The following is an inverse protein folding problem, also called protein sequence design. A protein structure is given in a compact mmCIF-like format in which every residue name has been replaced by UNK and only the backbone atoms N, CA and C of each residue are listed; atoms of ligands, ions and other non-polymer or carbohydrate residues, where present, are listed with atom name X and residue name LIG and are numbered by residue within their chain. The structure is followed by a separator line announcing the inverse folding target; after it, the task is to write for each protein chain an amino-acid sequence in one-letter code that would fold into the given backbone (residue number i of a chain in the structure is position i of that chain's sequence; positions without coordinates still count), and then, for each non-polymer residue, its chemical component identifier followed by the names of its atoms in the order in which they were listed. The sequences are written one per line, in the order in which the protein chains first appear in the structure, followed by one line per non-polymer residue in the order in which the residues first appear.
data_IF_444450133470
#
_entry.id   IF_444450133470
#
_cell.length_a   1.000
_cell.length_b   1.000
_cell.length_c   1.000
_cell.angle_alpha   90.00
_cell.angle_beta   90.00
_cell.angle_gamma   90.00
#
_symmetry.space_group_name_H-M   'P 1'
#
loop_
_entity.id
_entity.type
_entity.pdbx_description
1 polymer ?
#
# COMPACT_ATOMS: atom_id res chain seq x y z
N UNK A 1 18.11 29.56 -22.71
CA UNK A 1 17.89 29.33 -21.75
C UNK A 1 16.44 28.21 -21.44
N UNK A 2 17.35 26.91 -21.68
CA UNK A 2 15.85 25.99 -21.88
C UNK A 2 16.02 24.46 -21.36
N UNK A 3 16.91 24.72 -20.71
CA UNK A 3 17.97 22.93 -19.95
C UNK A 3 16.94 22.78 -18.49
N UNK A 4 16.32 23.34 -18.04
CA UNK A 4 15.86 23.54 -16.56
C UNK A 4 14.58 22.46 -16.30
N UNK A 5 13.52 22.77 -17.00
CA UNK A 5 12.25 21.60 -17.03
C UNK A 5 12.00 20.34 -17.14
N UNK A 6 13.13 20.25 -18.12
CA UNK A 6 12.76 18.60 -18.56
C UNK A 6 13.76 18.00 -17.61
N UNK A 7 14.58 18.75 -16.99
CA UNK A 7 15.03 17.41 -15.97
C UNK A 7 14.63 17.20 -14.95
N UNK A 8 13.83 18.39 -14.48
CA UNK A 8 12.81 18.01 -13.33
C UNK A 8 11.40 16.94 -13.53
N UNK A 9 11.52 16.95 -14.29
CA UNK A 9 9.95 16.14 -14.88
C UNK A 9 10.67 14.43 -14.85
N UNK A 10 11.26 14.66 -15.69
CA UNK A 10 11.97 13.28 -15.88
C UNK A 10 12.82 12.97 -14.20
N UNK A 11 12.85 13.73 -13.20
CA UNK A 11 13.23 13.23 -11.77
C UNK A 11 12.17 12.90 -10.90
N UNK A 12 10.38 12.94 -11.39
CA UNK A 12 9.71 12.80 -11.02
C UNK A 12 8.97 11.35 -11.35
N UNK A 13 9.37 10.94 -12.79
CA UNK A 13 8.60 9.50 -12.75
C UNK A 13 9.66 8.68 -12.50
N UNK A 14 11.03 9.02 -12.38
CA UNK A 14 11.86 7.79 -11.77
C UNK A 14 11.35 7.79 -10.33
N UNK A 15 11.21 8.72 -9.45
CA UNK A 15 11.08 8.41 -8.20
C UNK A 15 9.86 7.69 -7.66
N UNK A 16 9.05 8.61 -8.71
CA UNK A 16 8.06 7.71 -8.55
C UNK A 16 7.31 5.86 -8.48
N UNK A 17 8.27 5.57 -9.76
CA UNK A 17 8.88 4.20 -9.82
C UNK A 17 9.76 3.64 -9.23
N UNK A 18 10.44 4.05 -8.66
CA UNK A 18 11.52 4.12 -7.12
C UNK A 18 10.72 3.83 -5.97
N UNK A 19 9.77 4.48 -5.54
CA UNK A 19 8.74 4.44 -4.70
C UNK A 19 7.72 3.16 -4.80
N UNK A 20 7.53 2.52 -6.16
CA UNK A 20 6.83 1.28 -6.36
C UNK A 20 7.14 0.62 -6.36
N UNK A 21 8.65 0.29 -6.84
CA UNK A 21 9.59 -0.69 -6.74
C UNK A 21 9.85 -1.01 -5.45
N UNK A 22 9.77 -0.24 -4.18
CA UNK A 22 10.20 -0.41 -2.87
C UNK A 22 9.03 -0.69 -2.50
N UNK A 23 7.82 -0.65 -2.98
CA UNK A 23 6.56 -1.00 -2.15
C UNK A 23 6.26 -2.74 -2.66
N UNK A 24 6.24 -2.47 -3.94
CA UNK A 24 6.06 -4.29 -4.39
C UNK A 24 6.52 -5.11 -3.51
N UNK A 25 8.31 -4.56 -4.03
CA UNK A 25 9.30 -5.65 -3.16
C UNK A 25 8.90 -5.27 -1.59
N UNK A 26 8.68 -4.35 -0.58
CA UNK A 26 8.29 -4.69 0.18
C UNK A 26 7.02 -5.60 0.82
N UNK A 27 5.97 -6.21 -0.04
CA UNK A 27 4.72 -6.79 -0.13
C UNK A 27 5.49 -7.86 -0.15
N UNK A 28 6.50 -8.47 -1.11
CA UNK A 28 6.89 -9.56 -1.18
C UNK A 28 7.59 -10.24 -0.43
N UNK A 29 8.68 -9.47 0.34
CA UNK A 29 9.37 -9.82 1.77
C UNK A 29 8.05 -10.00 2.79
N UNK A 30 6.96 -9.51 2.70
CA UNK A 30 5.95 -9.63 3.73
C UNK A 30 5.57 -10.95 3.71
N UNK A 31 5.08 -11.03 2.32
CA UNK A 31 4.53 -12.70 2.06
C UNK A 31 5.70 -13.81 1.45
N UNK A 32 6.93 -13.50 1.81
CA UNK A 32 7.82 -14.59 1.76
C UNK A 32 7.67 -15.72 2.93
N UNK A 33 8.55 -17.39 1.99
CA UNK A 33 9.02 -17.53 3.03
C UNK A 33 9.93 -17.94 3.49
N UNK A 34 10.60 -19.44 4.09
CA UNK A 34 12.18 -18.99 4.12
C UNK A 34 12.78 -19.41 2.84
N UNK A 35 12.08 -20.15 1.91
CA UNK A 35 12.57 -20.70 0.93
C UNK A 35 12.69 -19.40 -0.15
N UNK A 36 11.50 -18.31 0.24
CA UNK A 36 12.12 -17.34 -0.65
C UNK A 36 12.27 -15.69 -0.16
N UNK A 37 12.45 -15.68 0.89
CA UNK A 37 12.92 -15.17 1.93
C UNK A 37 13.95 -14.35 1.03
N UNK A 38 15.05 -15.04 1.13
CA UNK A 38 15.76 -14.48 0.60
C UNK A 38 16.46 -13.55 -0.83
N UNK A 39 15.63 -14.07 -1.88
CA UNK A 39 15.39 -13.41 -3.25
C UNK A 39 14.83 -12.16 -3.12
N UNK A 40 13.81 -12.32 -2.16
CA UNK A 40 12.74 -11.47 -1.71
C UNK A 40 13.34 -10.16 -1.30
N UNK A 41 14.14 -10.43 -0.03
CA UNK A 41 15.26 -9.40 0.61
C UNK A 41 15.77 -8.55 -0.55
N UNK A 42 16.40 -9.58 -1.41
CA UNK A 42 17.62 -8.96 -2.20
C UNK A 42 16.87 -7.94 -3.45
N UNK A 43 15.51 -8.46 -4.14
CA UNK A 43 15.03 -7.64 -4.65
C UNK A 43 15.32 -5.98 -4.04
N UNK A 44 14.02 -6.54 -2.58
CA UNK A 44 13.91 -5.02 -1.83
C UNK A 44 14.87 -4.34 -1.62
N UNK A 45 16.03 -4.74 -1.35
CA UNK A 45 17.40 -4.24 -0.63
C UNK A 45 18.23 -3.82 -2.25
N UNK A 46 17.74 -3.93 -3.74
CA UNK A 46 18.03 -3.42 -4.87
C UNK A 46 17.03 -1.75 -4.65
N UNK A 47 16.71 -1.55 -4.22
CA UNK A 47 15.73 0.02 -4.27
C UNK A 47 16.25 1.33 -3.29
N UNK A 48 17.10 0.06 -2.31
CA UNK A 48 17.81 1.36 -1.40
C UNK A 48 19.36 1.45 -1.57
N UNK A 49 20.00 1.51 -3.00
CA UNK A 49 21.15 1.44 -3.10
C UNK A 49 21.50 2.70 -3.45
N UNK A 50 22.76 3.82 -3.17
CA UNK A 50 22.78 5.27 -2.70
C UNK A 50 22.62 5.54 -4.89
N UNK A 51 22.63 5.21 -5.54
CA UNK A 51 21.95 5.42 -7.43
C UNK A 51 20.77 5.43 -7.56
N UNK A 52 19.74 5.13 -6.68
CA UNK A 52 18.02 5.44 -6.73
C UNK A 52 17.40 6.93 -5.85
N UNK A 53 16.49 7.44 -6.10
CA UNK A 53 16.39 8.07 -5.76
C UNK A 53 15.63 8.46 -3.96
N UNK A 54 15.96 6.93 -3.69
CA UNK A 54 15.64 6.26 -2.64
C UNK A 54 16.88 6.32 -1.59
N UNK A 55 17.91 6.51 -2.32
CA UNK A 55 19.55 6.64 -2.47
C UNK A 55 19.74 7.70 -1.60
N UNK A 56 19.09 8.93 -1.95
CA UNK A 56 19.24 10.63 -1.24
C UNK A 56 18.72 10.33 0.09
N UNK A 57 18.07 9.94 0.13
CA UNK A 57 17.07 9.76 1.24
C UNK A 57 17.79 9.03 2.65
N UNK A 58 18.47 7.87 2.32
CA UNK A 58 19.86 7.00 3.02
C UNK A 58 21.12 7.87 3.35
N UNK A 59 21.43 8.54 1.78
CA UNK A 59 22.51 9.03 1.78
C UNK A 59 22.06 10.41 3.45
N UNK A 60 20.93 10.96 3.45
CA UNK A 60 20.71 11.73 4.45
C UNK A 60 20.80 11.29 5.89
N UNK A 61 20.92 9.90 6.23
CA UNK A 61 20.88 9.25 7.16
C UNK A 61 21.78 8.64 8.10
N UNK A 62 21.91 9.12 9.27
CA UNK A 62 23.24 9.27 9.79
C UNK A 62 23.84 8.12 9.76
N UNK A 63 25.56 8.01 9.86
CA UNK A 63 26.27 7.05 9.87
C UNK A 63 25.82 6.16 11.19
N UNK A 64 26.28 4.98 11.09
CA UNK A 64 26.03 4.20 11.99
C UNK A 64 27.12 2.79 12.18
N UNK A 65 27.67 2.16 13.62
CA UNK A 65 28.39 1.38 13.70
C UNK A 65 27.64 -0.30 13.50
N UNK A 66 27.06 -0.58 12.33
CA UNK A 66 26.34 -2.09 12.46
C UNK A 66 27.42 -3.18 13.60
N UNK A 67 28.37 -3.42 12.81
CA UNK A 67 29.22 -4.53 13.74
C UNK A 67 29.06 -4.21 15.31
N UNK A 68 29.46 -3.04 16.19
CA UNK A 68 29.70 -2.87 17.48
C UNK A 68 28.19 -3.13 17.83
N UNK A 69 27.12 -2.51 17.33
CA UNK A 69 25.94 -2.48 17.70
C UNK A 69 25.51 -4.04 17.87
N UNK A 70 25.46 -4.48 16.52
CA UNK A 70 25.10 -6.35 16.80
C UNK A 70 25.88 -7.31 17.65
N UNK A 71 27.23 -6.59 17.88
CA UNK A 71 28.13 -7.57 18.67
C UNK A 71 27.56 -7.11 20.36
N UNK A 72 26.97 -6.16 20.30
CA UNK A 72 26.33 -5.64 21.42
C UNK A 72 25.19 -6.82 22.12
N UNK A 73 24.42 -6.43 21.07
CA UNK A 73 23.28 -7.29 21.51
C UNK A 73 23.01 -8.94 21.38
N UNK A 74 24.61 -9.54 20.63
CA UNK A 74 24.71 -11.08 20.59
C UNK A 74 25.49 -11.46 21.89
N UNK A 75 25.79 -10.15 22.97
CA UNK A 75 26.28 -10.31 23.92
C UNK A 75 24.95 -11.02 25.29
N UNK A 76 23.69 -10.65 24.72
CA UNK A 76 22.53 -11.32 25.96
C UNK A 76 22.10 -12.22 25.21
N UNK A 77 22.24 -12.64 24.15
CA UNK A 77 22.13 -14.02 24.00
C UNK A 77 22.46 -15.11 25.33
N UNK A 78 21.19 -15.82 25.53
CA UNK A 78 21.76 -16.71 26.71
C UNK A 78 21.56 -18.24 26.25
N UNK A 79 21.39 -19.12 27.55
CA UNK A 79 21.66 -20.59 27.37
C UNK A 79 20.03 -20.97 26.59
N UNK A 80 18.63 -19.82 26.26
CA UNK A 80 17.82 -20.25 25.84
C UNK A 80 17.72 -20.04 24.81
N UNK A 81 17.19 -19.98 23.40
CA UNK A 81 16.76 -19.60 21.66
C UNK A 81 16.22 -18.85 22.24
N UNK A 82 16.52 -17.70 21.12
CA UNK A 82 15.29 -16.28 21.71
C UNK A 82 15.44 -15.68 22.59
N UNK A 83 16.94 -15.84 23.58
CA UNK A 83 16.90 -15.57 24.62
C UNK A 83 17.69 -13.57 24.30
N UNK A 84 18.11 -13.17 23.60
CA UNK A 84 18.86 -11.97 23.06
C UNK A 84 17.34 -11.18 23.45
N UNK A 85 18.18 -9.90 23.51
CA UNK A 85 17.66 -8.89 23.68
C UNK A 85 17.89 -7.61 22.50
N UNK A 86 17.08 -7.18 21.66
CA UNK A 86 17.27 -6.28 21.09
C UNK A 86 16.82 -4.81 21.34
N UNK A 87 18.37 -4.05 21.73
CA UNK A 87 17.93 -2.26 22.17
C UNK A 87 19.18 -1.60 21.00
N UNK A 88 17.42 -0.68 20.40
CA UNK A 88 17.76 0.06 19.32
C UNK A 88 17.84 1.31 19.56
N UNK A 89 18.53 1.96 18.84
CA UNK A 89 18.72 3.43 19.60
C UNK A 89 17.50 3.86 19.49
N UNK A 90 17.54 5.37 20.34
CA UNK A 90 16.46 6.09 20.60
C UNK A 90 16.08 7.08 19.34
N UNK A 91 16.92 7.58 18.67
CA UNK A 91 16.95 8.53 17.96
C UNK A 91 16.24 7.38 16.46
N UNK A 92 15.22 8.31 16.36
CA UNK A 92 14.62 7.64 15.09
C UNK A 92 15.09 7.65 13.44
N UNK A 93 15.89 8.36 13.39
CA UNK A 93 17.13 8.28 12.32
C UNK A 93 18.22 6.97 12.56
N UNK A 94 18.94 7.29 13.59
CA UNK A 94 19.90 6.26 13.63
C UNK A 94 19.59 4.49 13.69
N UNK A 95 18.12 4.45 14.58
CA UNK A 95 17.14 3.58 14.14
C UNK A 95 17.07 3.03 13.12
N UNK A 96 16.43 4.12 12.12
CA UNK A 96 16.20 3.57 10.87
C UNK A 96 17.58 3.12 9.58
N UNK A 97 18.55 4.03 10.04
CA UNK A 97 20.09 3.92 9.50
C UNK A 97 20.22 2.12 9.81
N UNK A 98 20.28 1.79 11.01
CA UNK A 98 20.70 0.57 11.59
C UNK A 98 19.64 -0.79 10.83
N UNK A 99 18.71 0.08 10.82
CA UNK A 99 17.94 -1.40 9.70
C UNK A 99 18.08 -1.49 8.40
N UNK A 100 18.32 -0.26 8.03
CA UNK A 100 18.76 -0.33 6.20
C UNK A 100 20.18 -0.99 6.23
N UNK A 101 21.30 -1.05 7.07
CA UNK A 101 22.11 -1.73 6.99
C UNK A 101 21.78 -3.24 7.49
N UNK A 102 21.01 -3.56 8.05
CA UNK A 102 20.58 -4.77 8.69
C UNK A 102 19.52 -5.07 7.27
N UNK A 103 18.99 -4.85 6.23
CA UNK A 103 18.82 -5.20 5.16
C UNK A 103 19.68 -5.35 3.97
N UNK A 104 21.00 -4.53 3.95
CA UNK A 104 21.83 -4.68 3.27
C UNK A 104 22.49 -5.63 3.65
N UNK A 105 22.48 -6.07 5.01
CA UNK A 105 23.59 -7.07 5.13
C UNK A 105 23.06 -8.48 5.07
N UNK A 106 21.38 -8.87 4.67
CA UNK A 106 20.91 -9.90 4.93
C UNK A 106 20.52 -9.92 2.97
N UNK A 107 20.75 -9.17 2.16
CA UNK A 107 20.84 -9.28 0.93
C UNK A 107 21.98 -8.89 0.36
N UNK A 108 23.20 -8.91 1.30
CA UNK A 108 24.44 -9.69 0.78
C UNK A 108 24.97 -10.56 1.14
N UNK A 109 24.44 -11.81 2.14
CA UNK A 109 24.95 -12.40 2.80
C UNK A 109 25.70 -12.63 4.07
N UNK A 110 25.70 -11.44 4.43
CA UNK A 110 26.46 -10.73 5.82
C UNK A 110 26.10 -11.00 7.21
N UNK A 111 24.57 -11.17 6.95
CA UNK A 111 23.66 -11.58 7.95
C UNK A 111 22.37 -12.94 7.48
N UNK A 112 22.52 -13.86 8.38
CA UNK A 112 21.56 -14.72 8.04
C UNK A 112 19.93 -14.68 8.78
N UNK A 113 19.38 -14.51 8.24
CA UNK A 113 17.91 -14.30 8.81
C UNK A 113 17.63 -14.95 9.73
N UNK A 114 17.25 -16.14 9.80
CA UNK A 114 17.39 -17.65 10.55
C UNK A 114 18.01 -17.64 11.64
N UNK A 115 19.40 -17.35 11.91
CA UNK A 115 20.26 -17.17 12.55
C UNK A 115 19.89 -16.23 13.81
N UNK A 116 19.36 -14.76 12.97
CA UNK A 116 19.75 -13.83 13.76
C UNK A 116 17.71 -14.03 14.61
N UNK A 117 16.91 -14.56 13.47
CA UNK A 117 15.46 -14.93 14.09
C UNK A 117 15.55 -15.77 15.53
N UNK A 118 16.41 -16.87 15.35
CA UNK A 118 17.04 -17.74 16.58
C UNK A 118 17.31 -16.73 17.65
N UNK A 119 18.12 -16.12 17.07
CA UNK A 119 18.99 -15.47 18.31
C UNK A 119 17.73 -14.49 19.31
N UNK A 120 17.16 -13.93 18.87
CA UNK A 120 16.16 -12.60 19.34
C UNK A 120 14.43 -12.80 19.12
N UNK A 121 14.22 -13.89 18.18
CA UNK A 121 12.83 -13.69 18.40
C UNK A 121 12.22 -15.39 17.56
N UNK A 122 13.05 -15.94 18.31
CA UNK A 122 12.59 -17.34 17.96
C UNK A 122 11.24 -17.96 18.39
N UNK A 123 10.27 -18.39 17.95
CA UNK A 123 8.78 -18.74 18.70
C UNK A 123 8.43 -20.21 18.04
N UNK A 124 9.41 -21.29 17.43
CA UNK A 124 9.42 -22.80 17.30
C UNK A 124 10.52 -23.02 16.14
N UNK A 125 10.19 -24.26 16.22
CA UNK A 125 11.22 -25.12 15.21
C UNK A 125 10.85 -24.65 13.73
N UNK A 126 10.04 -24.35 13.40
CA UNK A 126 9.08 -23.67 12.01
C UNK A 126 10.08 -22.67 11.75
N UNK A 127 10.84 -22.48 10.59
CA UNK A 127 11.68 -21.77 10.00
C UNK A 127 10.40 -20.63 9.04
N UNK A 128 9.73 -20.82 8.47
CA UNK A 128 8.69 -19.70 8.48
C UNK A 128 7.43 -19.13 9.44
N UNK A 129 7.69 -19.72 10.90
CA UNK A 129 6.98 -18.85 11.81
C UNK A 129 7.98 -17.86 12.24
N UNK A 130 9.53 -18.32 12.20
CA UNK A 130 10.26 -16.89 12.71
C UNK A 130 10.75 -15.97 11.81
N UNK A 131 10.73 -16.53 10.23
CA UNK A 131 10.10 -15.25 9.18
C UNK A 131 9.11 -14.37 9.67
N UNK A 132 8.43 -14.79 9.52
CA UNK A 132 6.70 -13.86 10.06
C UNK A 132 7.20 -12.90 11.12
N UNK A 133 8.27 -13.51 12.33
CA UNK A 133 8.04 -12.63 13.24
C UNK A 133 9.02 -11.63 13.17
N UNK A 134 10.00 -11.97 12.33
CA UNK A 134 11.47 -11.08 11.60
C UNK A 134 10.62 -9.84 10.68
N UNK A 135 9.79 -10.34 9.96
CA UNK A 135 8.83 -9.64 9.18
C UNK A 135 7.87 -8.55 10.16
N UNK A 136 7.14 -8.71 11.10
CA UNK A 136 6.26 -8.27 11.64
C UNK A 136 6.86 -7.56 12.64
N UNK A 137 8.13 -7.87 13.55
CA UNK A 137 8.25 -7.03 14.20
C UNK A 137 9.72 -5.88 13.79
N UNK A 138 9.72 -6.27 12.93
CA UNK A 138 11.14 -5.47 12.36
C UNK A 138 10.86 -4.84 11.00
N UNK A 139 10.85 -5.59 10.09
CA UNK A 139 10.25 -5.49 8.30
C UNK A 139 9.27 -4.53 8.39
N UNK A 140 8.22 -4.86 8.86
CA UNK A 140 7.36 -3.91 8.62
C UNK A 140 6.87 -2.96 9.50
N UNK A 141 7.71 -2.42 10.18
CA UNK A 141 8.11 -0.90 11.10
C UNK A 141 8.92 -0.49 10.47
N UNK A 142 9.84 -1.04 10.04
CA UNK A 142 11.05 -0.40 8.82
C UNK A 142 10.74 0.14 7.64
N UNK A 143 9.78 -0.62 7.03
CA UNK A 143 8.82 -0.04 5.97
C UNK A 143 7.95 1.12 6.07
N UNK A 144 7.43 1.18 6.80
CA UNK A 144 6.03 2.18 7.15
C UNK A 144 7.43 3.35 7.69
N UNK A 145 8.30 3.34 8.44
CA UNK A 145 9.02 4.01 9.03
C UNK A 145 10.06 4.97 7.98
N UNK A 146 10.74 4.17 6.69
CA UNK A 146 11.48 4.79 5.82
C UNK A 146 10.12 5.57 4.95
N UNK A 147 8.87 5.00 4.61
CA UNK A 147 8.38 6.02 4.00
C UNK A 147 7.52 6.85 4.16
N UNK A 148 8.14 7.08 5.90
CA UNK A 148 7.16 8.03 6.45
C UNK A 148 8.22 9.49 6.14
N UNK A 149 10.00 9.36 6.14
CA UNK A 149 11.27 9.55 6.08
C UNK A 149 11.20 10.19 3.96
N UNK A 150 10.61 9.34 3.04
CA UNK A 150 10.84 9.20 2.04
C UNK A 150 9.62 10.54 1.94
N UNK A 151 8.26 10.46 2.52
CA UNK A 151 7.14 11.68 2.12
C UNK A 151 7.70 13.24 2.95
N UNK A 152 8.48 13.21 4.07
CA UNK A 152 8.62 14.08 4.52
C UNK A 152 9.92 14.89 3.83
N UNK A 153 10.92 14.35 3.15
CA UNK A 153 12.10 14.59 2.25
C UNK A 153 11.72 15.81 1.47
N UNK A 154 12.64 16.89 1.10
CA UNK A 154 11.93 18.15 0.04
C UNK A 154 12.31 17.51 -1.19
N UNK A 155 12.64 16.08 -1.66
CA UNK A 155 12.57 15.96 -3.00
C UNK A 155 11.30 15.22 -3.21
N UNK A 156 10.67 14.81 -2.27
CA UNK A 156 9.06 14.50 -2.27
C UNK A 156 8.44 15.98 -2.45
N UNK A 157 8.75 16.57 -1.35
CA UNK A 157 7.76 17.87 -0.82
C UNK A 157 7.85 19.04 -1.86
N UNK A 158 8.90 18.88 -3.09
CA UNK A 158 9.46 19.60 -4.52
C UNK A 158 8.81 19.58 -5.12
N UNK A 159 8.35 18.18 -5.51
CA UNK A 159 7.76 17.69 -6.18
C UNK A 159 6.25 18.27 -5.97
N UNK A 160 5.78 18.74 -4.60
CA UNK A 160 4.50 19.09 -4.55
C UNK A 160 4.54 20.33 -4.22
N UNK A 161 5.54 21.31 -4.16
CA UNK A 161 5.84 22.33 -3.80
C UNK A 161 5.97 23.42 -5.04
N UNK A 162 6.34 23.18 -6.18
CA UNK A 162 6.52 23.96 -6.95
C UNK A 162 4.92 23.74 -7.87
N UNK A 163 4.20 24.53 -7.28
CA UNK A 163 2.98 25.45 -7.66
C UNK A 163 3.57 26.98 -7.09
N UNK A 164 4.78 27.13 -7.43
CA UNK A 164 4.71 28.20 -8.09
C UNK A 164 3.01 28.35 -9.15
N UNK A 165 2.40 29.43 -8.89
CA UNK A 165 1.21 28.96 -10.40
C UNK A 165 2.08 29.49 -11.82
N UNK A 166 2.03 29.48 -12.31
CA UNK A 166 2.45 28.97 -13.96
C UNK A 166 2.01 30.37 -14.34
N UNK A 167 3.53 31.32 -14.74
CA UNK A 167 2.85 32.58 -15.30
C UNK A 167 2.40 32.09 -16.28
N UNK A 168 0.98 32.48 -16.53
CA UNK A 168 -0.09 32.26 -17.55
C UNK A 168 0.85 32.11 -18.54
N UNK A 169 1.14 31.23 -18.96
CA UNK A 169 1.15 30.67 -20.71
C UNK A 169 0.23 30.34 -21.05
N UNK A 170 -0.79 30.62 -21.72
CA UNK A 170 -2.09 29.88 -22.19
C UNK A 170 -1.63 28.14 -22.46
N UNK A 171 -2.14 27.43 -21.46
CA UNK A 171 -2.28 26.16 -21.51
C UNK A 171 -4.09 25.67 -21.21
N UNK A 172 -5.06 25.57 -21.81
CA UNK A 172 -6.04 25.15 -21.40
C UNK A 172 -6.54 24.46 -20.32
N UNK A 173 -6.76 25.86 -19.05
CA UNK A 173 -7.76 24.90 -17.88
C UNK A 173 -8.67 23.76 -18.16
N UNK A 174 -8.63 22.86 -18.94
CA UNK A 174 -10.00 22.12 -19.30
C UNK A 174 -10.01 20.43 -18.79
N UNK A 175 -9.00 20.06 -18.64
CA UNK A 175 -9.10 18.64 -17.87
C UNK A 175 -8.60 18.25 -16.44
N UNK A 176 -8.39 19.08 -15.42
CA UNK A 176 -7.84 18.67 -14.04
C UNK A 176 -9.88 18.40 -13.63
N UNK A 177 -9.13 16.87 -12.83
CA UNK A 177 -10.35 15.63 -12.42
C UNK A 177 -10.92 16.77 -11.47
N UNK A 178 -12.77 16.69 -11.61
CA UNK A 178 -13.04 17.59 -10.13
C UNK A 178 -13.64 16.93 -9.22
N UNK A 179 -14.47 15.53 -9.67
CA UNK A 179 -14.97 14.46 -9.35
C UNK A 179 -14.34 13.67 -8.60
N UNK A 180 -14.05 12.81 -7.64
CA UNK A 180 -14.18 11.50 -8.05
C UNK A 180 -15.30 10.68 -6.85
N UNK A 181 -15.91 9.82 -7.42
CA UNK A 181 -16.78 9.25 -6.62
C UNK A 181 -16.06 7.12 -6.56
N UNK A 182 -15.79 7.27 -4.54
CA UNK A 182 -15.22 5.80 -4.28
C UNK A 182 -16.53 5.08 -3.55
N UNK A 183 -16.92 3.85 -4.54
CA UNK A 183 -17.83 3.15 -4.01
C UNK A 183 -17.87 1.37 -4.53
N UNK A 184 -18.45 0.46 -4.22
CA UNK A 184 -18.78 -0.82 -4.57
C UNK A 184 -19.36 -0.85 -5.72
N UNK A 185 -18.89 -1.55 -6.29
CA UNK A 185 -19.56 -2.08 -8.03
C UNK A 185 -20.97 -2.38 -7.65
N UNK A 186 -21.48 -3.08 -6.59
CA UNK A 186 -22.62 -3.31 -6.22
C UNK A 186 -24.06 -1.98 -5.65
N UNK A 187 -23.28 -1.01 -5.70
CA UNK A 187 -23.73 0.38 -5.18
C UNK A 187 -23.59 1.38 -6.44
N UNK A 188 -23.91 0.98 -7.49
CA UNK A 188 -23.64 1.32 -9.10
C UNK A 188 -25.17 2.19 -9.19
N UNK A 189 -26.33 1.91 -9.14
CA UNK A 189 -27.36 2.74 -9.49
C UNK A 189 -27.25 4.30 -8.23
N UNK A 190 -26.70 3.69 -7.09
CA UNK A 190 -26.67 5.05 -6.04
C UNK A 190 -25.87 6.00 -6.56
N UNK A 191 -24.31 5.29 -7.06
CA UNK A 191 -22.99 6.17 -7.46
C UNK A 191 -23.65 7.00 -8.99
N UNK A 192 -24.36 6.43 -9.80
CA UNK A 192 -24.48 6.68 -10.76
C UNK A 192 -25.91 8.07 -10.82
N UNK A 193 -27.11 8.03 -9.68
CA UNK A 193 -27.52 8.84 -9.30
C UNK A 193 -26.71 10.62 -8.49
N UNK A 194 -25.70 9.85 -8.00
CA UNK A 194 -24.83 10.83 -7.80
C UNK A 194 -24.00 11.60 -8.76
N UNK A 195 -23.88 11.02 -9.96
CA UNK A 195 -23.21 11.60 -11.13
C UNK A 195 -23.96 12.53 -11.39
N UNK A 196 -25.06 11.89 -11.52
CA UNK A 196 -26.39 12.46 -12.50
C UNK A 196 -26.50 14.39 -11.91
N UNK A 197 -26.67 14.15 -10.60
CA UNK A 197 -26.66 15.08 -9.43
C UNK A 197 -26.07 16.35 -9.63
N UNK A 198 -24.31 15.72 -9.53
CA UNK A 198 -23.02 16.40 -9.75
C UNK A 198 -23.22 17.46 -11.07
N UNK A 199 -23.21 16.68 -12.20
CA UNK A 199 -23.46 16.95 -13.82
C UNK A 199 -24.55 18.42 -13.94
N UNK A 200 -25.31 17.64 -13.33
CA UNK A 200 -26.73 18.85 -12.90
C UNK A 200 -27.01 19.85 -12.27
N UNK A 201 -26.24 19.76 -11.23
CA UNK A 201 -25.85 21.12 -10.49
C UNK A 201 -24.54 22.02 -10.64
N UNK A 202 -23.42 21.44 -11.22
CA UNK A 202 -22.57 22.21 -11.45
C UNK A 202 -21.90 21.77 -12.90
N UNK A 203 -22.33 21.67 -14.07
CA UNK A 203 -22.46 21.33 -15.04
C UNK A 203 -20.67 20.57 -15.68
N UNK A 204 -20.27 20.21 -14.27
CA UNK A 204 -19.21 19.61 -14.97
C UNK A 204 -19.10 18.04 -15.93
N UNK A 205 -18.15 18.50 -16.45
CA UNK A 205 -17.88 17.40 -18.03
C UNK A 205 -17.75 15.88 -17.91
N UNK A 206 -18.36 14.99 -17.53
CA UNK A 206 -17.72 13.84 -17.79
C UNK A 206 -16.45 13.48 -18.17
N UNK A 207 -15.66 14.38 -18.69
CA UNK A 207 -14.13 13.86 -18.74
C UNK A 207 -13.84 14.13 -17.36
N UNK A 208 -14.06 15.19 -16.50
CA UNK A 208 -13.97 15.61 -15.48
C UNK A 208 -14.51 14.42 -13.83
N UNK A 209 -15.00 13.83 -14.07
CA UNK A 209 -15.26 12.41 -13.38
C UNK A 209 -15.24 11.28 -13.30
N UNK A 210 -14.60 10.92 -12.16
CA UNK A 210 -13.96 9.62 -12.14
C UNK A 210 -15.00 8.75 -11.38
N UNK A 211 -15.91 7.64 -11.80
CA UNK A 211 -17.07 6.85 -11.17
C UNK A 211 -16.38 5.63 -12.13
N UNK A 212 -15.91 4.65 -11.68
CA UNK A 212 -15.04 3.39 -12.86
C UNK A 212 -16.46 2.52 -13.01
N UNK A 213 -17.09 2.13 -12.22
CA UNK A 213 -18.68 1.52 -12.64
C UNK A 213 -19.91 1.57 -13.66
N UNK A 214 -19.39 3.09 -13.54
CA UNK A 214 -20.75 3.72 -14.44
C UNK A 214 -19.37 4.03 -15.98
N UNK A 215 -20.69 3.73 -16.56
CA UNK A 215 -20.24 4.23 -18.12
C UNK A 215 -20.38 5.29 -18.46
N UNK A 216 -19.44 5.82 -18.91
CA UNK A 216 -19.10 7.42 -19.42
C UNK A 216 -17.90 7.44 -18.77
N UNK A 217 -17.99 7.30 -17.76
CA UNK A 217 -17.23 7.98 -16.27
C UNK A 217 -15.58 6.78 -16.02
N UNK A 218 -15.38 5.83 -16.84
CA UNK A 218 -14.77 4.47 -16.78
C UNK A 218 -12.96 5.29 -16.92
N UNK A 219 -12.38 4.04 -16.83
CA UNK A 219 -11.20 4.55 -17.34
C UNK A 219 -10.77 4.55 -18.88
N UNK A 220 -9.57 5.16 -19.16
CA UNK A 220 -9.78 4.46 -20.70
C UNK A 220 -9.14 3.21 -20.91
N UNK A 221 -9.42 2.92 -22.02
CA UNK A 221 -9.09 1.90 -22.36
C UNK A 221 -7.43 1.20 -22.72
N UNK A 222 -7.01 0.41 -21.81
CA UNK A 222 -5.48 0.03 -21.88
C UNK A 222 -4.98 1.05 -20.77
N UNK A 223 -5.55 1.53 -20.11
CA UNK A 223 -5.24 1.90 -18.72
C UNK A 223 -4.52 1.20 -17.48
N UNK A 224 -3.63 1.83 -16.87
CA UNK A 224 -3.27 0.92 -15.72
C UNK A 224 -4.74 1.13 -14.32
N UNK A 225 -5.17 0.47 -14.01
CA UNK A 225 -6.21 0.55 -13.10
C UNK A 225 -6.00 1.30 -11.86
N UNK A 226 -4.87 0.59 -11.64
CA UNK A 226 -4.19 0.86 -9.83
C UNK A 226 -3.50 2.30 -10.18
N UNK A 227 -2.84 2.80 -11.06
CA UNK A 227 -2.40 4.23 -11.37
C UNK A 227 -3.09 4.90 -11.28
N UNK A 228 -3.72 5.13 -12.16
CA UNK A 228 -5.03 6.20 -12.31
C UNK A 228 -5.51 6.38 -11.27
N UNK A 229 -6.06 5.47 -10.44
CA UNK A 229 -6.83 5.72 -9.72
C UNK A 229 -6.01 6.17 -7.80
N UNK A 230 -4.73 5.40 -7.65
CA UNK A 230 -4.14 6.30 -7.35
C UNK A 230 -4.10 7.62 -7.27
N UNK A 231 -3.82 8.14 -8.73
CA UNK A 231 -3.21 9.26 -9.06
C UNK A 231 -4.55 10.49 -8.99
N UNK A 232 -5.75 10.07 -8.91
CA UNK A 232 -7.11 10.99 -9.45
C UNK A 232 -7.54 10.02 -7.87
N UNK A 233 -7.54 9.52 -6.97
CA UNK A 233 -7.62 9.45 -5.52
C UNK A 233 -6.80 10.74 -4.68
N UNK A 234 -6.07 11.41 -5.17
CA UNK A 234 -4.98 12.58 -5.02
C UNK A 234 -5.61 13.83 -4.99
N UNK A 235 -5.70 13.51 -7.05
CA UNK A 235 -6.00 14.37 -7.81
C UNK A 235 -6.62 15.21 -7.70
N UNK A 236 -8.22 14.28 -7.41
CA UNK A 236 -9.57 15.24 -7.13
C UNK A 236 -9.66 16.37 -6.36
N UNK A 237 -10.69 17.19 -7.07
CA UNK A 237 -11.13 18.51 -6.07
C UNK A 237 -11.93 17.70 -4.64
N UNK A 238 -13.16 17.21 -5.32
CA UNK A 238 -13.63 16.64 -4.86
C UNK A 238 -13.79 15.07 -4.67
N UNK A 239 -13.85 14.20 -3.24
CA UNK A 239 -13.20 12.89 -3.19
C UNK A 239 -14.61 12.39 -2.21
N UNK A 240 -15.87 12.15 -2.90
CA UNK A 240 -16.84 11.92 -2.28
C UNK A 240 -16.70 10.26 -2.73
N UNK A 241 -16.78 9.60 -0.71
CA UNK A 241 -16.97 7.98 -0.57
C UNK A 241 -18.68 7.96 -0.54
N UNK A 242 -18.89 7.25 -0.98
CA UNK A 242 -20.46 6.05 -1.16
C UNK A 242 -19.92 5.40 0.20
N UNK A 243 -20.67 5.37 1.09
CA UNK A 243 -20.54 4.45 2.16
C UNK A 243 -22.13 3.30 2.33
N UNK A 244 -21.97 2.19 1.67
CA UNK A 244 -22.72 1.16 1.82
C UNK A 244 -22.31 0.47 2.89
N UNK A 245 -23.04 -0.79 3.43
CA UNK A 245 -22.63 -2.03 3.78
C UNK A 245 -21.67 -2.88 3.05
N UNK A 246 -22.11 -3.04 1.76
CA UNK A 246 -21.07 -3.54 0.43
C UNK A 246 -19.44 -2.36 0.32
N UNK A 247 -19.85 -0.98 0.66
CA UNK A 247 -18.27 -0.74 0.26
C UNK A 247 -17.78 -0.77 1.64
N UNK A 248 -18.06 -0.75 2.71
CA UNK A 248 -17.79 -1.07 4.17
C UNK A 248 -16.78 -2.00 3.94
N UNK A 249 -17.43 -3.33 2.91
CA UNK A 249 -17.02 -4.60 2.77
C UNK A 249 -16.06 -4.81 2.14
N UNK A 250 -15.83 -3.75 0.81
CA UNK A 250 -14.69 -3.52 0.19
C UNK A 250 -13.32 -3.62 0.44
N UNK A 251 -12.28 -4.39 0.57
CA UNK A 251 -10.95 -3.87 0.28
C UNK A 251 -10.44 -2.85 -0.38
N UNK A 252 -10.64 -2.50 -1.84
CA UNK A 252 -10.65 -1.76 -2.24
C UNK A 252 -10.96 0.01 -1.86
N UNK A 253 -12.36 0.00 -1.62
CA UNK A 253 -12.89 0.90 -1.38
C UNK A 253 -11.93 1.52 0.36
N UNK A 254 -12.03 0.48 1.16
CA UNK A 254 -11.27 1.05 2.08
C UNK A 254 -9.72 1.93 1.61
N UNK A 255 -8.99 0.86 1.07
CA UNK A 255 -7.91 1.10 1.03
C UNK A 255 -7.76 2.77 0.13
N UNK A 256 -8.86 3.14 -0.82
CA UNK A 256 -9.06 4.55 -1.50
C UNK A 256 -9.49 5.12 -0.65
N UNK A 257 -10.28 5.52 0.46
CA UNK A 257 -10.36 6.05 1.61
C UNK A 257 -9.66 5.80 2.63
N UNK A 258 -8.40 5.17 3.21
CA UNK A 258 -7.20 4.89 3.48
C UNK A 258 -6.38 5.96 2.91
N UNK A 259 -5.99 6.03 1.88
CA UNK A 259 -5.34 6.70 1.29
C UNK A 259 -5.33 8.10 0.65
N UNK A 260 -6.97 8.75 1.28
CA UNK A 260 -7.33 9.63 0.86
C UNK A 260 -7.25 10.64 2.05
N UNK A 261 -7.51 9.80 3.16
CA UNK A 261 -7.79 9.99 4.84
C UNK A 261 -6.03 10.30 5.38
N UNK A 262 -5.32 9.41 5.18
CA UNK A 262 -3.76 9.37 5.22
C UNK A 262 -2.85 10.46 4.63
N UNK A 263 -3.80 11.31 3.49
CA UNK A 263 -2.84 11.79 2.59
C UNK A 263 -3.38 13.70 3.41
N UNK A 264 -4.44 13.58 4.04
CA UNK A 264 -5.09 14.85 5.18
C UNK A 264 -5.64 15.86 3.46
N UNK A 265 -6.22 14.93 2.74
CA UNK A 265 -7.06 15.73 1.49
C UNK A 265 -8.86 15.35 1.79
N UNK A 266 -9.45 16.58 1.75
CA UNK A 266 -11.00 16.72 1.74
C UNK A 266 -11.69 15.08 1.46
N UNK A 267 -12.67 14.71 1.91
CA UNK A 267 -12.97 13.33 1.90
C UNK A 267 -14.30 13.53 2.27
N UNK A 268 -15.46 13.31 1.45
CA UNK A 268 -16.85 13.58 1.92
C UNK A 268 -17.38 12.12 1.83
N UNK A 269 -17.92 12.03 3.30
CA UNK A 269 -18.52 10.90 3.64
C UNK A 269 -20.18 10.69 3.47
N UNK A 270 -20.62 9.48 2.35
CA UNK A 270 -22.01 9.76 2.31
C UNK A 270 -22.48 8.32 2.71
N UNK A 271 -23.47 8.52 3.82
CA UNK A 271 -24.25 7.58 3.59
C UNK A 271 -25.42 6.63 3.14
N UNK A 272 -25.07 5.69 2.80
CA UNK A 272 -26.50 5.35 1.66
C UNK A 272 -26.58 3.49 2.05
N UNK A 273 -27.80 3.55 1.18
CA UNK A 273 -28.22 1.47 1.25
C UNK A 273 -28.07 1.12 2.41
N UNK A 274 -28.41 1.72 3.27
CA UNK A 274 -28.59 1.43 5.37
C UNK A 274 -27.34 1.61 5.56
N UNK A 275 -27.17 2.23 5.42
CA UNK A 275 -25.45 1.93 6.08
C UNK A 275 -25.91 3.41 7.13
N UNK A 276 -24.90 3.42 8.38
CA UNK A 276 -25.46 4.15 9.72
C UNK A 276 -24.16 4.62 10.32
N UNK A 277 -23.90 5.69 10.93
CA UNK A 277 -22.78 6.48 11.36
C UNK A 277 -21.57 5.02 12.19
N UNK A 278 -22.37 4.60 13.14
CA UNK A 278 -22.16 3.15 13.99
C UNK A 278 -21.30 2.06 13.23
N UNK A 279 -21.64 2.01 11.70
CA UNK A 279 -21.23 0.75 11.29
C UNK A 279 -19.35 1.40 10.46
N UNK A 280 -19.09 2.48 10.82
CA UNK A 280 -18.61 3.29 9.91
C UNK A 280 -16.87 2.76 10.95
N UNK A 281 -16.21 2.29 10.08
CA UNK A 281 -14.38 2.00 10.54
C UNK A 281 -14.03 3.14 11.16
N UNK A 282 -12.85 2.81 12.60
CA UNK A 282 -11.57 4.35 12.67
C UNK A 282 -10.98 4.41 11.21
N UNK A 283 -10.37 5.00 11.04
CA UNK A 283 -11.19 6.74 11.36
C UNK A 283 -11.77 7.27 11.15
N UNK A 284 -12.49 6.69 9.82
CA UNK A 284 -13.65 7.02 9.12
C UNK A 284 -15.01 7.65 10.03
N UNK A 285 -15.42 6.92 11.20
CA UNK A 285 -15.84 7.06 12.47
C UNK A 285 -15.72 8.77 12.86
N UNK A 286 -14.94 9.21 13.15
CA UNK A 286 -14.48 10.60 13.27
C UNK A 286 -15.02 11.77 12.04
N UNK A 287 -15.10 11.42 11.11
CA UNK A 287 -15.68 12.45 9.94
C UNK A 287 -17.33 12.89 10.48
N UNK A 288 -17.26 13.35 9.62
CA UNK A 288 -18.89 14.26 9.72
C UNK A 288 -19.49 13.41 8.24
N UNK A 289 -20.22 13.01 8.44
CA UNK A 289 -21.10 12.11 6.97
C UNK A 289 -22.58 12.60 6.77
N UNK A 290 -22.53 12.38 6.13
CA UNK A 290 -23.92 13.05 5.19
C UNK A 290 -24.73 11.56 4.60
N UNK A 291 -26.13 12.00 4.93
CA UNK A 291 -27.07 10.85 4.87
C UNK A 291 -27.26 11.17 3.53
N UNK A 292 -27.72 10.23 2.38
CA UNK A 292 -28.10 10.67 0.97
C UNK A 292 -29.68 9.84 1.36
N UNK A 293 -30.31 9.74 2.03
CA UNK A 293 -31.64 9.22 2.29
C UNK A 293 -32.41 10.67 3.16
N UNK A 294 -31.96 11.87 3.21
CA UNK A 294 -31.92 13.20 3.82
C UNK A 294 -31.80 14.39 3.12
N UNK A 295 -32.78 14.65 1.74
CA UNK A 295 -32.54 16.15 0.88
C UNK A 295 -31.84 16.83 1.28
N UNK A 296 -32.38 17.45 2.39
CA UNK A 296 -31.39 18.53 3.11
C UNK A 296 -30.03 18.36 3.26
N UNK A 297 -29.51 17.09 3.71
CA UNK A 297 -27.95 16.28 4.03
C UNK A 297 -27.43 16.60 1.84
N UNK A 298 -28.18 16.03 1.39
CA UNK A 298 -28.03 15.97 0.06
C UNK A 298 -27.68 17.59 -0.52
N UNK A 299 -28.82 18.35 0.05
CA UNK A 299 -28.86 19.95 -0.24
C UNK A 299 -27.40 20.67 0.79
N UNK A 300 -27.31 19.76 1.63
CA UNK A 300 -26.25 20.48 2.42
C UNK A 300 -24.85 19.87 1.62
N UNK A 301 -24.74 18.80 0.89
CA UNK A 301 -23.51 18.44 -0.04
C UNK A 301 -23.13 19.47 -1.11
N UNK A 302 -24.35 19.98 -1.63
CA UNK A 302 -23.81 20.53 -3.12
C UNK A 302 -23.66 22.08 -2.04
N UNK A 303 -23.51 22.23 -1.26
CA UNK A 303 -23.52 23.43 -0.73
C UNK A 303 -21.79 23.36 -0.25
N UNK A 304 -21.74 22.52 0.46
CA UNK A 304 -20.07 22.29 0.87
C UNK A 304 -19.28 21.92 -0.79
N UNK A 305 -19.84 21.53 -1.81
CA UNK A 305 -18.97 20.81 -2.75
C UNK A 305 -18.83 22.56 -3.80
N UNK A 306 -19.87 23.34 -3.80
CA UNK A 306 -19.66 24.51 -4.29
C UNK A 306 -18.67 25.36 -3.79
N UNK A 307 -18.68 25.49 -2.39
CA UNK A 307 -17.83 26.02 -2.14
C UNK A 307 -16.30 25.35 -2.23
N UNK A 308 -15.95 24.35 -2.00
CA UNK A 308 -15.12 23.34 -1.80
C UNK A 308 -14.33 23.53 -3.64
N UNK A 309 -15.37 23.66 -4.64
CA UNK A 309 -14.93 24.30 -5.86
C UNK A 309 -14.84 25.36 -6.48
N UNK A 310 -15.13 26.42 -5.49
CA UNK A 310 -15.56 27.48 -5.60
C UNK A 310 -16.26 27.92 -7.19
N UNK A 311 -17.32 27.26 -6.89
CA UNK A 311 -18.10 26.95 -8.31
C UNK A 311 -19.69 26.78 -7.65
N UNK A 312 -20.77 28.56 -8.41
CA UNK A 312 -22.06 28.32 -8.28
C UNK A 312 -22.30 27.18 -9.07
N UNK A 313 -23.34 26.62 -7.65
CA UNK A 313 -24.84 25.47 -8.23
C UNK A 313 -25.11 26.59 -9.19
N UNK A 314 -26.17 25.60 -10.45
CA UNK A 314 -27.61 25.86 -11.00
C UNK A 314 -28.39 26.37 -10.33
N UNK A 315 -29.40 27.19 -10.98
CA UNK A 315 -30.72 27.45 -9.99
C UNK A 315 -31.47 25.80 -9.74
N UNK A 316 -31.76 26.10 -7.94
CA UNK A 316 -32.16 24.71 -7.68
C UNK A 316 -33.26 23.69 -8.29
N UNK A 317 -34.05 24.67 -8.84
CA UNK A 317 -35.34 23.75 -9.60
C UNK A 317 -34.95 23.19 -10.70
N UNK A 318 -33.58 23.13 -11.44
CA UNK A 318 -33.25 22.55 -12.52
C UNK A 318 -32.32 21.36 -11.92
N UNK A 319 -31.99 21.10 -10.93
CA UNK A 319 -31.63 19.66 -10.43
C UNK A 319 -32.36 19.16 -9.64
N UNK A 320 -33.61 19.49 -8.39
CA UNK A 320 -34.49 19.21 -7.64
C UNK A 320 -35.13 17.37 -7.87
N UNK A 321 -35.21 17.37 -8.92
CA UNK A 321 -35.84 15.84 -8.80
C UNK A 321 -34.45 14.50 -8.81
N UNK A 322 -33.34 15.57 -9.41
CA UNK A 322 -32.13 14.92 -9.19
C UNK A 322 -31.51 14.45 -7.71
N UNK A 323 -32.04 15.45 -6.79
CA UNK A 323 -32.12 15.67 -5.22
C UNK A 323 -32.65 14.00 -4.83
N UNK A 324 -34.06 14.37 -5.39
CA UNK A 324 -34.70 13.48 -4.50
C UNK A 324 -34.85 12.16 -5.35
N UNK A 325 -34.41 11.95 -6.50
CA UNK A 325 -33.61 10.81 -7.26
C UNK A 325 -32.69 9.97 -6.25
N UNK A 326 -31.81 10.64 -5.70
CA UNK A 326 -30.82 10.53 -4.88
C UNK A 326 -31.20 9.90 -3.31
N UNK A 327 -32.24 10.57 -3.28
CA UNK A 327 -32.97 9.66 -1.85
C UNK A 327 -33.77 8.53 -1.99
N UNK A 328 -34.70 8.97 -3.08
CA UNK A 328 -35.37 7.31 -3.31
C UNK A 328 -34.40 6.24 -3.91
N UNK A 329 -33.30 6.26 -4.44
CA UNK A 329 -32.09 5.40 -5.22
C UNK A 329 -31.55 4.95 -3.75
N UNK A 330 -30.76 5.94 -2.93
CA UNK A 330 -30.43 5.59 -1.64
C UNK A 330 -31.32 5.00 -1.26
N UNK A 331 -32.73 5.04 -0.39
CA UNK A 331 -33.47 4.56 0.12
C UNK A 331 -34.15 3.31 -0.11
N UNK A 332 -34.40 3.17 -1.49
CA UNK A 332 -35.07 1.53 -1.72
C UNK A 332 -33.92 0.70 -1.95
N UNK A 333 -32.70 0.88 -2.07
CA UNK A 333 -31.85 -0.16 -1.90
C UNK A 333 -30.83 -0.54 -0.09
N UNK A 334 -31.51 -0.85 0.27
CA UNK A 334 -30.96 -1.47 1.80
C UNK A 334 -30.52 -2.63 1.60
N UNK A 335 -29.01 -2.97 1.88
CA UNK A 335 -28.00 -3.81 1.92
C UNK A 335 -28.87 -4.53 2.83
N UNK A 336 -28.29 -5.50 3.00
CA UNK A 336 -28.59 -6.89 3.96
C UNK A 336 -27.15 -6.66 4.68
N UNK A 337 -27.33 -6.36 5.98
CA UNK A 337 -25.62 -6.83 6.41
C UNK A 337 -24.74 -7.75 6.94
N UNK A 338 -23.86 -8.50 6.30
CA UNK A 338 -23.96 -9.77 6.12
C UNK A 338 -22.92 -9.69 7.79
N UNK A 339 -23.27 -10.68 9.06
CA UNK A 339 -22.46 -10.38 10.08
C UNK A 339 -21.78 -10.51 10.29
N UNK A 340 -20.61 -10.79 9.37
CA UNK A 340 -18.81 -10.57 9.60
C UNK A 340 -18.21 -9.36 8.61
N UNK A 341 -18.90 -8.25 9.02
CA UNK A 341 -18.20 -7.31 8.44
C UNK A 341 -17.02 -6.57 9.86
N UNK A 342 -17.65 -6.80 10.61
CA UNK A 342 -16.84 -6.69 12.47
C UNK A 342 -15.92 -7.76 13.27
N UNK A 343 -16.03 -9.08 12.93
CA UNK A 343 -14.66 -9.66 13.35
C UNK A 343 -13.82 -9.05 13.49
N UNK A 344 -13.36 -8.70 14.69
CA UNK A 344 -11.59 -8.65 14.73
C UNK A 344 -10.83 -9.35 14.01
N UNK A 345 -9.66 -9.18 13.42
CA UNK A 345 -9.31 -10.16 12.41
C UNK A 345 -8.70 -11.37 13.76
N UNK A 346 -9.38 -12.48 13.73
CA UNK A 346 -9.09 -13.24 14.80
C UNK A 346 -7.87 -13.43 15.30
N UNK A 347 -7.87 -13.37 16.18
CA UNK A 347 -6.86 -13.46 18.22
C UNK A 347 -6.74 -14.69 17.00
N UNK A 348 -5.15 -15.19 16.57
CA UNK A 348 -4.13 -16.10 16.90
C UNK A 348 -4.48 -17.31 18.23
N UNK A 349 -5.95 -17.63 18.34
CA UNK A 349 -5.75 -18.71 19.61
C UNK A 349 -5.07 -19.87 19.33
N UNK A 350 -4.06 -20.17 20.13
CA UNK A 350 -3.41 -21.09 20.67
C UNK A 350 -4.57 -22.23 20.56
N UNK A 351 -4.90 -23.14 19.06
CA UNK A 351 -5.84 -24.35 19.56
C UNK A 351 -4.41 -25.41 19.76
N UNK A 352 -4.63 -25.94 20.83
CA UNK A 352 -4.46 -27.27 21.53
C UNK A 352 -4.12 -28.40 20.16
N UNK A 353 -3.27 -28.82 19.39
CA UNK A 353 -3.22 -30.03 18.90
C UNK A 353 -4.08 -30.97 19.15
N UNK A 354 -5.20 -31.61 19.21
CA UNK A 354 -5.53 -33.08 19.51
C UNK A 354 -4.73 -34.04 18.76
N UNK A 355 -4.13 -34.73 19.34
CA UNK A 355 -3.43 -36.27 19.00
C UNK A 355 -4.25 -37.24 18.24
N UNK A 356 -4.08 -36.72 16.64
CA UNK A 356 -4.12 -38.10 16.14
C UNK A 356 -3.30 -38.97 15.86
N UNK A 357 -3.22 -40.45 16.35
CA UNK A 357 -1.89 -41.30 15.74
C UNK A 357 -1.28 -41.43 14.44
N UNK A 358 -0.05 -41.95 13.68
CA UNK A 358 0.02 -41.92 12.74
C UNK A 358 -0.36 -43.40 12.53
N UNK A 359 -0.64 -43.52 10.41
CA UNK A 359 -0.68 -44.90 10.15
C UNK A 359 0.94 -45.33 10.38
N UNK A 360 0.51 -46.57 11.19
CA UNK A 360 2.01 -47.59 11.16
C UNK A 360 1.60 -48.34 9.65
N UNK A 361 2.90 -48.23 8.79
CA UNK A 361 3.80 -48.64 7.69
C UNK A 361 5.03 -48.96 7.00
N UNK A 362 5.80 -48.95 7.47
CA UNK A 362 7.34 -48.83 6.93
C UNK A 362 8.15 -49.85 7.19
N UNK A 363 7.99 -50.54 6.31
CA UNK A 363 8.53 -51.90 5.88
C UNK A 363 10.30 -51.46 5.87
N UNK A 364 11.12 -52.03 6.29
CA UNK A 364 12.51 -52.00 6.70
C UNK A 364 13.45 -52.28 5.40
N UNK A 365 14.15 -51.01 5.15
CA UNK A 365 16.11 -51.71 4.31
C UNK A 365 16.56 -50.87 5.25
N UNK A 366 17.89 -52.18 5.40
CA UNK A 366 19.14 -51.41 6.44
C UNK A 366 20.53 -51.33 5.40
N UNK A 367 21.35 -50.46 5.56
CA UNK A 367 22.60 -50.36 5.22
C UNK A 367 22.34 -48.99 4.38
N UNK A 368 23.40 -48.53 4.36
CA UNK A 368 24.63 -48.13 5.16
C UNK A 368 25.63 -46.58 5.45
N UNK A 369 26.22 -46.71 6.20
CA UNK A 369 27.03 -45.63 6.49
C UNK A 369 27.61 -44.94 5.60
N UNK A 370 27.93 -43.49 5.41
CA UNK A 370 29.04 -42.48 5.10
C UNK A 370 29.20 -41.59 6.32
N UNK A 371 30.82 -41.64 6.10
CA UNK A 371 31.42 -41.07 6.94
C UNK A 371 31.88 -39.63 7.05
N UNK A 372 32.16 -38.20 7.35
CA UNK A 372 31.99 -37.44 7.12
C UNK A 372 33.59 -36.80 7.36
N UNK A 373 34.17 -37.03 6.21
CA UNK A 373 35.85 -36.51 6.18
C UNK A 373 35.97 -36.29 4.53
N UNK A 374 35.49 -35.33 3.57
CA UNK A 374 36.64 -34.87 2.91
C UNK A 374 35.49 -33.79 1.89
N UNK A 375 35.73 -32.83 1.99
CA UNK A 375 34.94 -31.85 1.56
C UNK A 375 36.09 -30.37 0.82
N UNK A 376 37.36 -31.20 0.44
CA UNK A 376 38.15 -30.14 -0.14
C UNK A 376 39.00 -30.44 -1.37
N UNK A 377 37.64 -30.95 -2.60
CA UNK A 377 37.91 -31.01 -3.66
C UNK A 377 36.81 -30.87 -4.88
N UNK A 378 37.24 -30.40 -5.82
CA UNK A 378 36.23 -29.89 -6.86
C UNK A 378 36.07 -28.33 -6.55
N UNK A 379 36.76 -27.47 -6.55
CA UNK A 379 36.99 -26.24 -7.58
C UNK A 379 37.81 -26.81 -9.02
N UNK A 380 37.58 -26.59 -10.23
CA UNK A 380 38.00 -26.95 -11.63
C UNK A 380 37.60 -28.22 -12.62
N UNK A 381 36.44 -28.13 -13.29
CA UNK A 381 36.10 -28.36 -14.38
C UNK A 381 34.52 -28.69 -15.19
N UNK A 382 34.00 -27.47 -15.83
CA UNK A 382 33.67 -27.69 -17.35
C UNK A 382 33.17 -26.20 -17.64
N UNK A 383 34.19 -25.70 -17.70
CA UNK A 383 34.55 -24.69 -19.39
C UNK A 383 34.88 -25.72 -20.06
N UNK A 384 33.69 -26.01 -21.37
CA UNK A 384 34.55 -26.57 -22.70
C UNK A 384 33.03 -27.01 -23.35
N UNK A 385 32.72 -27.52 -24.23
CA UNK A 385 31.54 -27.68 -25.12
C UNK A 385 30.40 -27.13 -25.07
N UNK A 386 29.67 -26.46 -25.96
CA UNK A 386 28.98 -26.61 -27.25
C UNK A 386 29.20 -25.63 -27.95
N UNK A 387 30.28 -25.54 -29.15
CA UNK A 387 29.64 -24.27 -30.22
C UNK A 387 29.93 -25.23 -31.18
N UNK A 388 29.65 -25.26 -32.59
CA UNK A 388 29.14 -25.88 -33.83
C UNK A 388 28.48 -26.81 -34.20
N UNK A 389 27.00 -27.07 -34.25
CA UNK A 389 26.29 -27.36 -36.26
C UNK A 389 26.41 -26.19 -36.95
N UNK A 390 26.47 -25.96 -38.14
CA UNK A 390 26.29 -24.82 -39.10
C UNK A 390 25.12 -25.91 -40.08
N UNK A 391 24.53 -24.88 -40.54
CA UNK A 391 24.00 -24.62 -41.67
C UNK A 391 23.57 -26.09 -42.85
N UNK A 392 22.35 -26.31 -43.08
CA UNK A 392 22.00 -26.86 -44.73
C UNK A 392 20.55 -25.77 -45.09
N UNK A 393 20.25 -25.07 -46.36
CA UNK A 393 19.07 -24.55 -46.95
C UNK A 393 18.38 -24.14 -46.20
#
# INVERSE_FOLDING_TARGET
MGSTRLGVAMTRNVYQRSLRDFQDYADDVTRSRHQTFDDAIRRFASTLVDNTPLGDVIAQLPQVDFDQWYSKQLTTVGGMVGSGTITWPVDGRERLAMQVEMVRRMASDRLDVLDFAQNFMCVGSRFDDNIAEFVQQIFRPFVRDFLRIVHDTPSFSDGLHQRTPPQESEVSMSDELTLFISHSVRDTEIAKSIVTLFEKAFKISARRIRCTSVDGYRLPAGADTNEVLRTEVFGAKLFVALLTPNSLSSPYVLFELGARWGARRPLYPLLAGGATPAQLPAPLNGLNALSMNSADQVRQLLEDASEALSQRLEPAPSFSAEVEEVVAVSTANPHKVSPDILAPLPAVSSSAAEKQPLPKNATSFAGDKIDIHDVHTLRSNSLLSHKNVREIE
#
